data_IF_859689253565
#
_entry.id   IF_859689253565
#
_cell.length_a   1.000
_cell.length_b   1.000
_cell.length_c   1.000
_cell.angle_alpha   90.00
_cell.angle_beta   90.00
_cell.angle_gamma   90.00
#
_symmetry.space_group_name_H-M   'P 1'
#
loop_
_entity.id
_entity.type
_entity.pdbx_description
1 polymer ?
#
# COMPACT_ATOMS: atom_id res chain seq x y z
N UNK A 1 -50.68 24.18 -6.16
CA UNK A 1 -50.40 23.66 -4.54
C UNK A 1 -50.69 22.29 -5.03
N UNK A 2 -50.57 21.52 -3.91
CA UNK A 2 -51.17 20.19 -3.31
C UNK A 2 -51.11 19.20 -4.93
N UNK A 3 -49.70 18.38 -5.35
CA UNK A 3 -49.65 17.32 -6.15
C UNK A 3 -48.29 16.68 -5.86
N UNK A 4 -47.84 17.04 -5.06
CA UNK A 4 -45.97 16.72 -5.01
C UNK A 4 -46.29 16.06 -3.88
N UNK A 5 -46.47 15.43 -3.24
CA UNK A 5 -46.46 14.74 -1.95
C UNK A 5 -46.78 13.46 -1.74
N UNK A 6 -46.68 12.36 -2.82
CA UNK A 6 -47.31 11.16 -2.49
C UNK A 6 -46.29 10.42 -2.87
N UNK A 7 -44.93 10.68 -3.48
CA UNK A 7 -44.12 9.89 -4.28
C UNK A 7 -43.26 9.31 -3.14
N UNK A 8 -42.92 10.12 -2.33
CA UNK A 8 -41.97 10.30 -1.20
C UNK A 8 -42.29 9.71 0.19
N UNK A 9 -42.98 8.50 -0.07
CA UNK A 9 -43.55 7.85 1.24
C UNK A 9 -43.22 6.09 1.14
N UNK A 10 -42.42 5.76 0.05
CA UNK A 10 -42.22 4.19 -0.39
C UNK A 10 -40.63 4.20 -0.50
N UNK A 11 -39.19 4.74 0.20
CA UNK A 11 -37.58 4.27 0.47
C UNK A 11 -37.48 5.23 1.52
N UNK A 12 -37.50 5.23 2.49
CA UNK A 12 -37.28 5.35 3.76
C UNK A 12 -36.69 4.04 4.28
N UNK A 13 -34.99 4.42 4.78
CA UNK A 13 -34.39 3.31 5.52
C UNK A 13 -33.10 4.01 4.10
N UNK A 14 -31.85 3.86 5.55
CA UNK A 14 -30.56 3.85 5.46
C UNK A 14 -30.01 5.52 4.90
N UNK A 15 -28.97 5.37 5.73
CA UNK A 15 -28.11 7.31 5.63
C UNK A 15 -28.14 8.40 5.83
N UNK A 16 -28.27 9.14 6.75
CA UNK A 16 -28.21 10.26 7.01
C UNK A 16 -26.73 11.00 6.91
N UNK A 17 -26.51 12.00 5.66
CA UNK A 17 -25.45 13.10 6.11
C UNK A 17 -26.45 14.30 6.07
N UNK A 18 -25.62 15.03 7.42
CA UNK A 18 -26.14 16.36 7.95
C UNK A 18 -25.34 17.32 7.21
N UNK A 19 -26.13 18.27 6.43
CA UNK A 19 -25.39 19.55 5.47
C UNK A 19 -25.72 20.79 6.22
N UNK A 20 -25.25 21.32 7.27
CA UNK A 20 -25.50 22.89 7.50
C UNK A 20 -25.70 23.82 6.53
N UNK A 21 -26.79 24.41 6.34
CA UNK A 21 -27.11 25.38 5.37
C UNK A 21 -27.06 27.14 6.21
N UNK A 22 -26.03 27.88 5.28
CA UNK A 22 -25.68 29.22 5.50
C UNK A 22 -26.80 29.88 4.38
N UNK A 23 -27.50 30.63 5.55
CA UNK A 23 -28.90 31.47 4.53
C UNK A 23 -28.53 32.63 4.14
N UNK A 24 -29.02 33.36 2.70
CA UNK A 24 -28.01 34.44 2.64
C UNK A 24 -30.01 34.99 1.93
N UNK A 25 -29.88 36.56 2.11
CA UNK A 25 -31.21 37.20 1.79
C UNK A 25 -31.48 37.31 0.67
N UNK A 26 -32.87 37.50 -0.03
CA UNK A 26 -33.02 37.76 -1.20
C UNK A 26 -32.44 39.29 -1.57
N UNK A 27 -32.23 38.87 -3.01
CA UNK A 27 -31.38 39.78 -3.74
C UNK A 27 -30.04 39.59 -4.98
N UNK A 28 -29.92 38.47 -4.73
CA UNK A 28 -28.53 38.28 -6.03
C UNK A 28 -29.39 36.81 -6.71
N UNK A 29 -29.17 37.25 -7.75
CA UNK A 29 -29.16 36.23 -9.22
C UNK A 29 -27.86 35.75 -9.08
N UNK A 30 -27.75 34.22 -9.38
CA UNK A 30 -25.87 33.95 -9.84
C UNK A 30 -27.33 32.36 -9.45
N UNK A 31 -27.09 31.44 -10.16
CA UNK A 31 -27.20 30.29 -10.67
C UNK A 31 -25.85 29.28 -10.26
N UNK A 32 -26.12 28.18 -9.27
CA UNK A 32 -25.19 27.16 -8.72
C UNK A 32 -24.29 26.29 -9.94
N UNK A 33 -23.48 26.57 -10.51
CA UNK A 33 -22.96 25.76 -11.39
C UNK A 33 -22.92 24.57 -10.42
N UNK A 34 -23.18 22.95 -10.53
CA UNK A 34 -22.58 22.08 -9.80
C UNK A 34 -21.92 21.80 -10.76
N UNK A 35 -20.36 21.61 -11.07
CA UNK A 35 -19.29 20.60 -11.82
C UNK A 35 -18.79 19.26 -11.21
N UNK A 36 -19.26 18.44 -11.51
CA UNK A 36 -18.50 17.05 -11.26
C UNK A 36 -16.92 16.76 -12.06
N UNK A 37 -16.17 16.76 -11.04
CA UNK A 37 -14.89 16.77 -11.15
C UNK A 37 -14.34 15.59 -11.67
N UNK A 38 -14.18 15.34 -13.09
CA UNK A 38 -13.62 13.91 -13.43
C UNK A 38 -12.06 14.17 -13.34
N UNK A 39 -11.46 13.41 -12.86
CA UNK A 39 -10.02 13.24 -13.31
C UNK A 39 -9.70 13.91 -14.21
N UNK A 40 -8.15 14.80 -14.18
CA UNK A 40 -7.48 15.45 -15.17
C UNK A 40 -5.91 14.65 -15.06
N UNK A 41 -5.56 13.69 -15.71
CA UNK A 41 -4.27 14.28 -15.97
C UNK A 41 -3.64 15.17 -16.52
N UNK A 42 -2.23 16.03 -15.81
CA UNK A 42 -1.75 16.81 -16.45
C UNK A 42 -0.36 16.28 -17.07
N UNK A 43 -0.52 16.20 -18.12
CA UNK A 43 0.82 15.56 -19.00
C UNK A 43 0.97 17.12 -19.85
N UNK A 44 1.95 17.94 -19.32
CA UNK A 44 2.19 18.72 -20.42
C UNK A 44 2.89 18.47 -21.85
N UNK A 45 2.28 19.09 -22.85
CA UNK A 45 2.94 18.63 -24.31
C UNK A 45 4.15 19.96 -24.87
N UNK A 46 4.85 19.22 -24.40
CA UNK A 46 6.44 20.32 -25.62
C UNK A 46 7.60 19.43 -25.57
N UNK A 47 8.16 19.40 -26.87
CA UNK A 47 8.80 18.42 -26.89
C UNK A 47 8.04 17.37 -27.68
N UNK A 48 7.05 17.23 -28.38
CA UNK A 48 7.24 16.23 -29.69
C UNK A 48 6.97 16.49 -31.10
N UNK A 49 8.16 17.31 -31.51
CA UNK A 49 8.12 17.65 -33.09
C UNK A 49 9.89 16.79 -33.19
N UNK A 50 10.16 15.98 -34.29
CA UNK A 50 10.87 15.20 -35.29
C UNK A 50 11.49 14.02 -34.66
N UNK A 51 10.23 13.21 -35.22
CA UNK A 51 10.44 11.94 -34.87
C UNK A 51 9.80 11.44 -36.50
N UNK A 52 9.74 10.14 -37.32
CA UNK A 52 9.32 9.82 -38.44
C UNK A 52 7.94 9.15 -38.72
N UNK A 53 7.55 9.53 -39.41
CA UNK A 53 6.17 8.72 -39.56
C UNK A 53 5.40 7.47 -39.48
N UNK A 54 6.56 6.74 -39.42
CA UNK A 54 6.59 5.01 -38.84
C UNK A 54 6.02 4.76 -37.99
N UNK A 55 5.98 5.38 -36.76
CA UNK A 55 5.74 4.79 -35.18
C UNK A 55 4.46 5.18 -35.08
N UNK A 56 3.48 5.92 -35.55
CA UNK A 56 2.20 6.08 -35.38
C UNK A 56 0.72 5.42 -35.85
N UNK A 57 1.45 4.27 -36.02
CA UNK A 57 0.07 2.77 -36.77
C UNK A 57 0.27 1.60 -36.03
N UNK A 58 1.26 1.73 -34.67
CA UNK A 58 1.40 0.23 -33.90
C UNK A 58 0.15 0.83 -32.26
N UNK A 59 0.31 2.22 -31.71
CA UNK A 59 -0.27 2.61 -30.95
C UNK A 59 -1.94 2.87 -30.86
N UNK A 60 -2.58 2.74 -32.04
CA UNK A 60 -3.49 3.03 -32.38
C UNK A 60 -4.24 1.13 -32.45
N UNK A 61 -3.17 0.57 -32.40
CA UNK A 61 -3.62 -0.76 -32.54
C UNK A 61 -4.16 -1.92 -31.60
N UNK A 62 -2.72 -1.29 -30.25
CA UNK A 62 -3.48 -1.93 -28.96
C UNK A 62 -4.63 -0.92 -28.67
N UNK A 63 -4.97 0.18 -28.76
CA UNK A 63 -6.16 0.59 -28.12
C UNK A 63 -7.45 0.11 -28.07
N UNK A 64 -7.77 -0.58 -29.49
CA UNK A 64 -9.01 -1.18 -30.02
C UNK A 64 -9.26 -3.05 -29.20
N UNK A 65 -7.73 -3.19 -28.68
CA UNK A 65 -8.16 -4.42 -27.77
C UNK A 65 -8.71 -5.12 -26.06
N UNK A 66 -9.00 -3.37 -25.59
CA UNK A 66 -8.82 -3.13 -24.29
C UNK A 66 -10.71 -3.38 -23.80
N UNK A 67 -12.03 -3.29 -24.83
CA UNK A 67 -13.12 -3.10 -24.57
C UNK A 67 -14.05 -4.22 -25.30
N UNK A 68 -13.21 -5.94 -25.22
CA UNK A 68 -14.47 -7.12 -25.50
C UNK A 68 -13.99 -8.18 -24.59
N UNK A 69 -15.10 -8.66 -24.01
CA UNK A 69 -14.63 -10.13 -23.06
C UNK A 69 -16.32 -9.96 -23.03
N UNK A 70 -16.74 -11.17 -22.73
CA UNK A 70 -16.34 -12.78 -22.93
C UNK A 70 -16.53 -14.05 -23.76
N UNK A 71 -16.01 -14.76 -23.56
CA UNK A 71 -16.25 -16.61 -23.48
C UNK A 71 -16.94 -17.18 -24.99
N UNK A 72 -16.18 -17.02 -25.88
CA UNK A 72 -15.36 -18.81 -25.66
C UNK A 72 -14.61 -19.33 -26.53
N UNK A 73 -14.13 -20.69 -26.07
CA UNK A 73 -13.02 -21.05 -26.78
C UNK A 73 -12.81 -21.63 -28.28
N UNK A 74 -12.14 -21.31 -29.51
CA UNK A 74 -11.98 -22.31 -30.58
C UNK A 74 -10.03 -22.26 -30.39
N UNK A 75 -10.02 -23.48 -31.50
CA UNK A 75 -8.47 -24.28 -31.43
C UNK A 75 -8.11 -23.66 -32.62
N UNK A 76 -6.42 -23.80 -33.11
CA UNK A 76 -5.88 -23.59 -34.60
C UNK A 76 -6.07 -24.65 -35.58
N UNK A 77 -6.03 -24.36 -36.35
CA UNK A 77 -6.17 -25.59 -37.77
C UNK A 77 -5.68 -25.08 -38.74
N UNK A 78 -4.17 -26.08 -39.25
CA UNK A 78 -3.70 -26.35 -40.09
C UNK A 78 -2.44 -26.88 -39.57
N UNK A 79 -2.22 -28.04 -40.28
CA UNK A 79 -2.98 -29.06 -41.40
C UNK A 79 -1.94 -30.50 -41.63
N UNK A 80 -2.57 -31.32 -42.43
CA UNK A 80 -2.08 -32.34 -42.77
C UNK A 80 -2.58 -33.95 -42.39
N UNK A 81 -2.91 -34.67 -43.57
CA UNK A 81 -3.40 -35.89 -43.86
C UNK A 81 -4.40 -36.16 -43.57
N UNK A 82 -5.18 -37.63 -44.37
CA UNK A 82 -6.53 -38.25 -44.42
C UNK A 82 -6.63 -39.55 -44.00
N UNK A 83 -7.36 -40.48 -44.68
CA UNK A 83 -8.79 -39.64 -45.00
C UNK A 83 -10.42 -40.38 -44.39
N UNK A 84 -11.69 -40.88 -44.77
CA UNK A 84 -12.55 -40.27 -43.85
C UNK A 84 -13.74 -41.52 -43.19
N UNK A 85 -14.74 -41.17 -42.74
CA UNK A 85 -15.84 -41.90 -42.11
C UNK A 85 -17.01 -40.92 -41.85
N UNK A 86 -18.25 -42.07 -42.27
CA UNK A 86 -19.97 -41.36 -42.33
C UNK A 86 -20.06 -40.94 -41.02
N UNK A 87 -21.17 -39.53 -41.69
CA UNK A 87 -22.28 -39.08 -40.71
C UNK A 87 -23.75 -39.88 -40.68
N UNK A 88 -24.44 -39.10 -39.73
CA UNK A 88 -25.83 -39.35 -39.61
C UNK A 88 -25.93 -39.93 -37.75
N UNK A 89 -26.73 -39.75 -36.71
CA UNK A 89 -28.19 -39.65 -36.99
C UNK A 89 -29.28 -38.62 -36.04
N UNK A 90 -30.31 -38.59 -35.88
CA UNK A 90 -31.19 -38.50 -34.88
C UNK A 90 -31.77 -36.81 -34.53
N UNK A 91 -32.94 -36.64 -33.90
CA UNK A 91 -33.86 -35.78 -34.39
C UNK A 91 -34.43 -35.18 -33.14
N UNK A 92 -35.72 -34.01 -32.86
CA UNK A 92 -35.79 -33.84 -31.76
C UNK A 92 -37.18 -33.67 -31.51
N UNK A 93 -37.96 -33.40 -29.91
CA UNK A 93 -39.74 -33.84 -29.85
C UNK A 93 -39.90 -32.70 -28.80
N UNK A 94 -40.72 -31.75 -29.10
CA UNK A 94 -41.93 -31.03 -29.08
C UNK A 94 -42.22 -30.46 -27.75
N UNK A 95 -42.42 -29.94 -26.68
CA UNK A 95 -43.65 -28.95 -26.15
C UNK A 95 -44.26 -29.90 -24.72
N UNK A 96 -45.09 -29.32 -24.22
CA UNK A 96 -46.19 -27.89 -24.27
C UNK A 96 -46.48 -26.91 -23.19
N UNK A 97 -47.54 -25.92 -23.67
CA UNK A 97 -47.99 -25.42 -22.51
C UNK A 97 -47.57 -24.39 -21.19
N UNK A 98 -48.26 -23.25 -21.09
CA UNK A 98 -49.16 -22.62 -21.08
C UNK A 98 -49.46 -21.06 -20.48
N UNK A 99 -50.19 -20.26 -20.76
CA UNK A 99 -50.41 -18.84 -20.88
C UNK A 99 -51.71 -18.70 -20.42
N UNK A 100 -52.60 -17.23 -20.52
CA UNK A 100 -52.53 -16.04 -20.99
C UNK A 100 -52.38 -14.43 -19.50
N UNK A 101 -52.44 -13.64 -19.52
CA UNK A 101 -53.90 -12.92 -19.73
C UNK A 101 -53.53 -11.13 -19.24
N UNK A 102 -53.72 -9.71 -19.60
CA UNK A 102 -54.32 -9.62 -21.20
C UNK A 102 -54.56 -8.04 -20.98
N UNK A 103 -55.07 -7.42 -21.78
CA UNK A 103 -55.68 -6.46 -21.75
C UNK A 103 -54.82 -4.71 -21.48
N UNK A 104 -55.21 -3.56 -21.97
CA UNK A 104 -55.57 -3.14 -23.85
C UNK A 104 -55.24 -1.65 -23.68
N UNK A 105 -55.38 -1.00 -24.88
CA UNK A 105 -55.96 0.31 -25.34
C UNK A 105 -54.73 1.45 -25.93
N UNK A 106 -55.70 1.09 -27.67
CA UNK A 106 -55.07 2.23 -28.52
C UNK A 106 -56.28 2.38 -29.19
N UNK A 107 -56.43 4.22 -29.60
CA UNK A 107 -56.70 4.68 -30.76
C UNK A 107 -56.23 6.39 -30.52
N UNK A 108 -56.41 6.81 -31.82
CA UNK A 108 -55.94 6.83 -32.78
C UNK A 108 -55.65 8.42 -33.60
N UNK A 109 -55.46 7.94 -35.03
CA UNK A 109 -55.47 8.91 -36.07
C UNK A 109 -55.27 10.76 -35.88
N UNK A 110 -54.15 11.61 -36.27
CA UNK A 110 -54.26 12.14 -37.77
C UNK A 110 -53.09 12.74 -38.47
N UNK A 111 -53.11 12.77 -39.58
CA UNK A 111 -51.55 13.51 -40.91
C UNK A 111 -52.26 14.32 -41.65
N UNK A 112 -51.95 15.56 -42.02
CA UNK A 112 -51.02 15.45 -43.35
C UNK A 112 -49.72 16.73 -43.32
N UNK A 113 -49.33 16.18 -43.55
CA UNK A 113 -48.12 17.25 -44.33
C UNK A 113 -47.88 18.95 -44.81
N UNK A 114 -46.95 18.92 -44.51
CA UNK A 114 -46.26 20.55 -45.79
C UNK A 114 -45.00 20.35 -45.68
N UNK A 115 -44.12 21.41 -46.69
CA UNK A 115 -42.54 21.51 -46.60
C UNK A 115 -42.14 22.58 -47.18
N UNK A 116 -40.94 22.57 -47.19
CA UNK A 116 -40.24 23.30 -48.53
C UNK A 116 -39.53 24.71 -47.76
N UNK A 117 -37.77 24.74 -48.21
CA UNK A 117 -36.79 25.75 -48.55
C UNK A 117 -36.90 26.92 -48.20
N UNK A 118 -35.48 27.51 -47.52
CA UNK A 118 -34.23 27.45 -49.19
C UNK A 118 -32.97 27.67 -48.06
N UNK A 119 -31.93 27.63 -48.76
CA UNK A 119 -30.85 28.40 -48.41
C UNK A 119 -30.33 29.34 -48.91
N UNK A 120 -29.22 29.99 -48.32
CA UNK A 120 -27.88 29.97 -48.66
C UNK A 120 -26.14 30.37 -47.79
N UNK A 121 -25.38 29.81 -48.38
CA UNK A 121 -24.36 30.80 -47.83
C UNK A 121 -24.09 31.92 -48.76
N UNK A 122 -23.59 33.53 -47.99
CA UNK A 122 -22.54 34.20 -48.83
C UNK A 122 -21.97 35.01 -47.88
N UNK A 123 -20.78 34.73 -47.89
CA UNK A 123 -20.17 36.35 -47.91
C UNK A 123 -19.15 37.18 -49.01
N UNK A 124 -18.88 38.23 -48.92
CA UNK A 124 -17.42 38.22 -47.51
C UNK A 124 -17.54 40.59 -47.83
N UNK A 125 -16.58 40.42 -47.11
CA UNK A 125 -15.48 41.89 -47.13
C UNK A 125 -16.13 43.28 -46.80
N UNK A 126 -16.19 44.08 -46.01
CA UNK A 126 -15.58 45.06 -46.01
C UNK A 126 -14.56 45.45 -44.66
N UNK A 127 -13.69 46.24 -44.90
CA UNK A 127 -12.52 46.03 -43.86
C UNK A 127 -12.05 47.83 -43.35
N UNK A 128 -11.92 47.86 -41.90
CA UNK A 128 -11.47 49.46 -42.15
C UNK A 128 -10.50 49.39 -40.64
N UNK A 129 -9.85 49.81 -40.38
CA UNK A 129 -8.76 50.56 -39.28
C UNK A 129 -8.57 49.18 -37.84
N UNK A 130 -7.65 49.24 -37.35
CA UNK A 130 -7.06 48.76 -36.35
C UNK A 130 -6.99 49.94 -35.57
N UNK A 131 -7.46 49.73 -34.33
CA UNK A 131 -7.20 50.51 -32.99
C UNK A 131 -6.98 49.11 -31.87
N UNK A 132 -6.02 48.91 -31.03
CA UNK A 132 -5.77 47.20 -30.27
C UNK A 132 -6.30 48.04 -28.41
N UNK A 133 -6.78 47.46 -28.06
CA UNK A 133 -6.67 47.74 -26.79
C UNK A 133 -5.69 46.56 -26.19
N UNK A 134 -5.15 47.04 -25.36
CA UNK A 134 -4.28 46.24 -24.33
C UNK A 134 -4.29 45.25 -23.69
N UNK A 135 -3.11 44.34 -23.86
CA UNK A 135 -2.77 42.95 -23.05
C UNK A 135 -3.39 43.01 -21.45
N UNK A 136 -4.01 42.87 -21.26
CA UNK A 136 -4.64 41.62 -19.82
C UNK A 136 -3.52 41.05 -19.94
N UNK A 137 -2.34 40.89 -19.50
CA UNK A 137 -1.40 40.14 -18.94
C UNK A 137 -2.97 39.37 -17.47
N UNK A 138 -3.41 38.06 -17.51
CA UNK A 138 -3.67 37.95 -16.41
C UNK A 138 -2.88 37.46 -15.60
N UNK A 139 -3.21 38.42 -14.46
CA UNK A 139 -1.98 38.20 -13.20
C UNK A 139 -2.51 36.87 -12.69
N UNK A 140 -1.37 35.81 -12.41
CA UNK A 140 -1.29 35.01 -11.92
C UNK A 140 -1.80 35.79 -10.23
N UNK A 141 -2.34 34.78 -10.06
CA UNK A 141 -3.27 34.78 -9.05
C UNK A 141 -2.59 33.91 -7.66
N UNK A 142 -1.42 34.61 -7.14
CA UNK A 142 -0.59 34.00 -6.32
C UNK A 142 -1.19 34.49 -5.24
N UNK A 143 -1.69 33.13 -4.85
CA UNK A 143 -2.48 33.21 -3.47
C UNK A 143 -1.29 34.16 -2.21
N UNK A 144 -1.95 35.26 -1.73
CA UNK A 144 -1.11 35.87 -1.03
C UNK A 144 -0.65 34.99 0.29
N UNK A 145 0.52 35.20 0.92
CA UNK A 145 0.78 34.48 1.79
C UNK A 145 -0.61 34.69 3.41
N UNK A 146 -0.31 33.79 3.66
CA UNK A 146 -1.81 33.55 4.91
C UNK A 146 -1.05 33.69 6.32
N UNK A 147 0.32 34.11 6.28
CA UNK A 147 1.06 34.47 6.94
C UNK A 147 1.69 36.02 7.06
N UNK A 148 1.47 36.99 7.97
CA UNK A 148 2.34 37.91 7.96
C UNK A 148 3.27 38.37 9.03
N UNK A 149 4.62 39.09 9.00
CA UNK A 149 4.89 38.55 10.10
C UNK A 149 4.85 37.64 11.32
N UNK A 150 5.22 36.41 10.31
CA UNK A 150 4.94 35.22 11.26
C UNK A 150 3.66 34.55 12.36
N UNK A 151 2.92 35.44 11.54
CA UNK A 151 1.22 35.47 12.37
C UNK A 151 0.22 35.15 11.00
N UNK A 152 -0.68 34.50 11.33
CA UNK A 152 -1.66 33.85 10.86
C UNK A 152 -2.69 35.45 10.61
N UNK A 153 -3.24 35.47 9.41
CA UNK A 153 -3.88 36.75 9.33
C UNK A 153 -5.15 36.89 10.16
N UNK A 154 -5.70 35.50 10.25
CA UNK A 154 -6.98 35.31 10.72
C UNK A 154 -6.68 34.56 12.21
N UNK A 155 -6.93 34.92 13.30
CA UNK A 155 -6.49 33.89 14.48
C UNK A 155 -7.03 32.56 14.78
N UNK A 156 -8.43 32.77 14.28
CA UNK A 156 -9.14 31.36 14.24
C UNK A 156 -8.60 30.42 12.78
N UNK A 157 -8.56 31.07 12.25
CA UNK A 157 -7.92 29.65 10.97
C UNK A 157 -6.10 29.86 11.51
N UNK A 158 -5.53 30.84 12.36
CA UNK A 158 -4.10 30.16 12.80
C UNK A 158 -4.78 28.94 14.54
N UNK A 159 -5.82 28.90 15.05
CA UNK A 159 -6.22 28.03 15.95
C UNK A 159 -6.57 26.27 15.28
N UNK A 160 -7.17 26.72 14.31
CA UNK A 160 -7.54 25.62 12.94
C UNK A 160 -6.30 24.55 12.64
N UNK A 161 -5.81 25.63 12.19
CA UNK A 161 -4.08 25.05 12.13
C UNK A 161 -3.44 24.40 12.87
N UNK A 162 -3.56 25.41 13.77
CA UNK A 162 -3.13 24.55 15.34
C UNK A 162 -3.45 23.22 15.93
N UNK A 163 -4.84 23.81 15.66
CA UNK A 163 -5.42 21.91 15.65
C UNK A 163 -5.21 21.31 15.10
N UNK A 164 -5.25 21.14 13.88
CA UNK A 164 -4.82 20.48 12.75
C UNK A 164 -3.34 19.57 12.96
N UNK A 165 -2.36 20.84 13.45
CA UNK A 165 -1.27 20.65 13.71
C UNK A 165 -0.93 19.97 15.44
N UNK A 166 -2.45 20.03 16.23
CA UNK A 166 -1.80 18.84 17.32
C UNK A 166 -2.82 17.32 17.49
N UNK A 167 -2.66 17.05 15.93
CA UNK A 167 -2.56 15.78 15.67
C UNK A 167 -0.86 15.56 16.32
N UNK A 168 -0.91 14.13 16.78
CA UNK A 168 0.17 13.61 17.80
C UNK A 168 0.61 12.60 17.18
N UNK A 169 2.27 12.86 16.86
CA UNK A 169 2.96 12.14 16.25
C UNK A 169 3.62 10.83 16.61
N UNK A 170 3.56 10.05 17.62
CA UNK A 170 3.31 8.64 17.58
C UNK A 170 1.99 8.65 18.69
N UNK A 171 1.61 7.29 18.81
CA UNK A 171 0.92 6.84 20.06
C UNK A 171 1.19 7.10 21.54
N UNK A 172 2.83 7.02 22.12
CA UNK A 172 3.17 7.73 23.20
C UNK A 172 2.43 8.83 23.32
N UNK A 173 2.66 10.02 21.96
CA UNK A 173 2.38 11.41 22.45
C UNK A 173 1.04 11.17 22.49
N UNK A 174 -0.26 10.46 21.80
CA UNK A 174 -1.84 10.34 22.32
C UNK A 174 -1.85 9.88 23.44
N UNK A 175 -0.77 8.66 24.06
CA UNK A 175 -1.42 8.47 25.51
C UNK A 175 -1.08 9.45 25.92
N UNK A 176 -0.38 9.86 26.09
CA UNK A 176 0.62 11.42 27.44
C UNK A 176 -0.61 12.62 27.33
N UNK A 177 -1.44 12.80 26.06
CA UNK A 177 -1.58 14.26 25.93
C UNK A 177 -3.20 13.94 26.24
N UNK A 178 -3.35 12.85 25.63
CA UNK A 178 -5.17 12.56 25.77
C UNK A 178 -5.80 11.19 26.90
N UNK A 179 -4.87 10.78 27.25
CA UNK A 179 -5.08 9.56 28.33
C UNK A 179 -5.57 7.98 27.37
N UNK A 180 -5.09 8.32 26.41
CA UNK A 180 -5.56 7.41 25.49
C UNK A 180 -5.16 5.68 26.06
N UNK A 181 -6.22 4.72 26.44
CA UNK A 181 -6.25 3.43 27.05
C UNK A 181 -6.47 2.36 26.40
N UNK A 182 -7.08 2.36 24.78
CA UNK A 182 -7.84 1.50 23.77
C UNK A 182 -7.01 0.71 22.78
N UNK A 183 -6.37 0.11 22.87
CA UNK A 183 -5.62 -0.46 21.79
C UNK A 183 -6.73 -0.07 20.43
N UNK A 184 -6.18 -0.04 19.08
CA UNK A 184 -6.89 0.85 17.74
C UNK A 184 -6.14 1.63 16.45
N UNK A 185 -6.89 1.62 15.55
CA UNK A 185 -6.24 2.38 14.45
C UNK A 185 -6.49 4.17 14.94
N UNK A 186 -5.21 5.11 15.13
CA UNK A 186 -5.59 6.16 15.51
C UNK A 186 -4.77 7.05 14.16
N UNK A 187 -4.88 8.29 14.18
CA UNK A 187 -4.53 9.14 13.05
C UNK A 187 -3.18 10.17 13.86
N UNK A 188 -1.91 9.77 13.27
CA UNK A 188 -1.02 10.39 13.23
C UNK A 188 0.03 11.33 12.11
N UNK A 189 0.59 12.43 12.68
CA UNK A 189 1.22 13.00 11.74
C UNK A 189 2.65 13.35 11.66
N UNK A 190 3.50 13.23 10.64
CA UNK A 190 5.22 13.54 11.03
C UNK A 190 5.61 15.07 11.00
N UNK A 191 6.89 15.30 11.58
CA UNK A 191 7.20 16.33 11.52
C UNK A 191 7.03 17.87 10.78
N UNK A 192 7.18 17.27 9.73
CA UNK A 192 6.49 18.22 8.51
C UNK A 192 4.75 18.25 8.12
N UNK A 193 4.11 17.11 8.69
CA UNK A 193 2.40 17.47 8.60
C UNK A 193 1.81 16.67 7.48
N UNK A 194 2.62 15.82 7.31
CA UNK A 194 2.07 14.41 6.78
C UNK A 194 1.21 13.58 7.69
N UNK A 195 -0.11 13.79 7.26
CA UNK A 195 -0.83 12.45 7.96
C UNK A 195 -0.94 11.33 7.46
N UNK A 196 -1.02 10.29 8.30
CA UNK A 196 -1.34 8.70 8.60
C UNK A 196 -1.91 7.95 8.99
N UNK A 197 -2.62 7.10 8.88
CA UNK A 197 -3.44 6.23 10.11
C UNK A 197 -1.98 5.05 10.36
N UNK A 198 -2.06 4.70 11.82
CA UNK A 198 -1.54 3.41 12.60
C UNK A 198 -2.21 2.76 13.35
N UNK A 199 -1.96 1.31 13.14
CA UNK A 199 -2.43 0.63 14.79
C UNK A 199 -1.38 1.70 16.25
N UNK A 200 -1.95 1.69 17.36
CA UNK A 200 -1.53 2.14 18.65
C UNK A 200 -2.10 0.62 19.23
N UNK A 201 -0.60 -0.36 19.96
CA UNK A 201 -1.00 -0.62 21.34
C UNK A 201 -1.22 0.49 22.57
N UNK A 202 -2.33 0.14 22.79
CA UNK A 202 -1.94 1.30 24.20
C UNK A 202 -1.83 0.09 25.26
N UNK A 203 -1.54 -0.78 25.69
CA UNK A 203 -1.55 -1.94 26.79
C UNK A 203 -0.58 -2.13 27.20
N UNK A 204 0.23 -2.98 26.15
CA UNK A 204 1.63 -3.39 26.45
C UNK A 204 2.82 -2.45 26.97
N UNK A 205 3.55 -3.54 28.31
CA UNK A 205 4.43 -2.51 29.12
C UNK A 205 3.66 -1.38 29.76
N UNK A 206 2.77 -1.00 29.58
CA UNK A 206 2.13 0.25 30.20
C UNK A 206 1.31 1.37 28.81
N UNK A 207 1.64 0.75 27.51
CA UNK A 207 1.17 1.14 25.74
C UNK A 207 2.39 2.12 25.57
N UNK A 208 1.12 2.80 24.29
CA UNK A 208 1.93 4.07 23.53
C UNK A 208 3.03 3.50 22.61
N UNK A 209 3.28 1.99 22.20
CA UNK A 209 3.36 1.55 21.31
C UNK A 209 2.86 1.75 19.68
N UNK A 210 3.41 2.43 18.96
CA UNK A 210 2.95 2.76 17.34
C UNK A 210 3.81 1.82 16.17
N UNK A 211 2.49 0.89 15.79
CA UNK A 211 2.85 0.23 14.88
C UNK A 211 3.68 1.41 13.25
N UNK A 212 4.77 0.81 13.21
CA UNK A 212 5.32 1.55 12.38
C UNK A 212 5.75 0.93 10.59
N UNK A 213 6.33 -0.21 10.80
CA UNK A 213 6.36 -1.67 10.04
C UNK A 213 5.69 -2.84 10.28
N UNK A 214 5.64 -3.81 9.03
CA UNK A 214 5.37 -5.05 9.41
C UNK A 214 6.44 -5.49 8.16
N UNK A 215 7.23 -7.27 7.97
CA UNK A 215 7.46 -8.02 7.27
C UNK A 215 6.92 -8.49 6.77
N UNK A 216 6.09 -9.09 5.88
CA UNK A 216 5.14 -10.06 5.28
C UNK A 216 5.99 -11.17 4.05
N UNK A 217 6.18 -12.09 4.66
CA UNK A 217 6.31 -12.98 3.48
C UNK A 217 5.80 -13.84 3.04
N UNK A 218 5.13 -13.20 1.28
CA UNK A 218 4.33 -13.24 0.58
C UNK A 218 4.56 -14.67 -0.40
N UNK A 219 5.94 -15.39 -0.71
CA UNK A 219 5.98 -16.21 -0.81
C UNK A 219 7.01 -16.69 -1.09
N UNK A 220 7.21 -17.78 0.04
CA UNK A 220 9.14 -18.21 0.14
C UNK A 220 9.47 -18.61 -0.64
N UNK A 221 9.36 -19.21 -1.74
CA UNK A 221 9.79 -19.92 -3.03
C UNK A 221 9.74 -19.13 -4.31
N UNK A 222 9.03 -17.82 -4.29
CA UNK A 222 9.67 -16.72 -5.07
C UNK A 222 10.79 -15.82 -4.42
N UNK A 223 12.01 -16.24 -4.97
CA UNK A 223 13.24 -15.66 -4.19
C UNK A 223 13.53 -14.72 -4.82
N UNK A 224 13.54 -13.02 -4.06
CA UNK A 224 13.43 -12.00 -4.35
C UNK A 224 12.82 -11.62 -5.55
N UNK A 225 11.44 -11.80 -5.53
CA UNK A 225 10.40 -11.51 -6.64
C UNK A 225 9.46 -10.62 -6.04
N UNK A 226 8.51 -9.64 -6.79
CA UNK A 226 7.36 -9.31 -6.45
C UNK A 226 6.43 -9.28 -5.41
N UNK A 227 6.92 -8.47 -4.27
CA UNK A 227 6.61 -8.88 -2.78
C UNK A 227 7.91 -8.55 -1.73
N UNK A 228 8.85 -8.94 -2.64
CA UNK A 228 10.69 -9.19 -1.33
C UNK A 228 10.61 -7.21 -0.68
N UNK A 229 9.82 -6.71 -0.70
CA UNK A 229 10.29 -5.19 -0.19
C UNK A 229 11.14 -4.88 0.94
N UNK A 230 11.91 -5.78 1.35
CA UNK A 230 12.14 -5.36 3.08
C UNK A 230 14.46 -6.43 2.52
N UNK A 231 14.29 -6.95 1.30
CA UNK A 231 15.32 -7.39 0.84
C UNK A 231 15.32 -6.69 -0.72
N UNK A 232 15.03 -7.50 -1.86
CA UNK A 232 14.82 -7.06 -3.40
C UNK A 232 14.11 -7.69 -4.26
N UNK A 233 13.39 -6.90 -4.88
CA UNK A 233 12.08 -7.44 -5.67
C UNK A 233 12.64 -7.83 -7.35
N UNK A 234 13.99 -7.66 -7.04
CA UNK A 234 14.94 -7.49 -8.76
C UNK A 234 16.08 -8.63 -8.60
N UNK A 235 15.34 -10.00 -7.97
CA UNK A 235 16.42 -11.07 -8.09
C UNK A 235 17.85 -10.67 -6.91
N UNK A 236 18.18 -11.65 -6.64
CA UNK A 236 19.76 -12.06 -5.98
C UNK A 236 20.83 -11.09 -7.31
N UNK A 237 21.59 -9.98 -7.22
CA UNK A 237 22.52 -9.39 -7.94
C UNK A 237 23.12 -9.01 -7.24
N UNK A 238 24.46 -8.75 -7.22
CA UNK A 238 25.60 -8.40 -6.72
C UNK A 238 25.78 -6.74 -7.04
N UNK A 239 25.03 -6.52 -8.41
CA UNK A 239 25.28 -5.10 -8.72
C UNK A 239 24.35 -4.24 -7.91
N UNK A 240 22.91 -4.50 -6.76
CA UNK A 240 22.25 -4.33 -6.76
C UNK A 240 22.24 -4.49 -5.01
N UNK A 241 23.42 -4.54 -4.01
CA UNK A 241 23.79 -5.21 -3.15
C UNK A 241 23.18 -4.53 -2.07
N UNK A 242 22.25 -2.99 -2.28
CA UNK A 242 21.20 -2.62 -1.33
C UNK A 242 19.93 -3.24 -1.14
N UNK A 243 19.74 -3.76 -2.02
CA UNK A 243 18.10 -4.29 -2.77
C UNK A 243 17.15 -3.29 -3.56
N UNK A 244 16.20 -3.26 -2.18
CA UNK A 244 15.47 -2.20 -2.77
C UNK A 244 15.36 -1.41 -1.43
N UNK A 245 16.67 -0.90 -0.68
CA UNK A 245 17.33 -0.34 0.25
C UNK A 245 16.39 0.60 1.32
N UNK A 246 15.10 -0.28 1.29
CA UNK A 246 13.77 -0.05 2.41
C UNK A 246 14.32 0.63 3.66
N UNK A 247 14.97 -0.67 4.35
CA UNK A 247 15.48 0.04 5.69
C UNK A 247 15.90 1.25 6.13
N UNK A 248 16.67 1.85 5.50
CA UNK A 248 17.17 3.25 4.99
C UNK A 248 16.39 4.42 4.04
N UNK A 249 15.72 3.94 3.35
CA UNK A 249 14.54 5.17 2.79
C UNK A 249 13.42 5.53 3.65
N UNK A 250 13.20 6.53 2.65
CA UNK A 250 11.82 7.34 2.77
C UNK A 250 10.44 6.93 2.20
N UNK A 251 10.32 5.68 1.37
CA UNK A 251 9.08 5.00 0.98
C UNK A 251 8.28 4.03 2.01
N UNK A 252 7.46 4.20 1.35
CA UNK A 252 6.16 3.96 2.39
C UNK A 252 5.35 2.97 1.81
N UNK A 253 4.21 1.80 2.01
CA UNK A 253 3.67 0.69 1.23
C UNK A 253 2.68 0.30 2.56
N UNK A 254 1.51 -0.25 1.78
CA UNK A 254 0.51 -1.02 2.36
C UNK A 254 -0.39 -0.43 3.29
N UNK A 255 -0.87 -0.75 4.11
CA UNK A 255 -1.97 0.07 5.39
C UNK A 255 -1.90 -0.55 6.07
N UNK A 256 -2.30 -0.52 7.89
CA UNK A 256 -1.94 -0.67 9.20
C UNK A 256 -2.97 -1.99 9.06
N UNK A 257 -4.19 -1.74 8.53
CA UNK A 257 -4.92 -2.50 8.90
C UNK A 257 -4.78 -4.60 7.69
N UNK A 258 -4.08 -3.72 6.70
CA UNK A 258 -3.24 -5.05 5.84
C UNK A 258 -2.09 -5.67 6.22
N UNK A 259 -1.32 -5.40 7.59
CA UNK A 259 0.11 -4.89 8.12
C UNK A 259 0.27 -6.86 7.93
N UNK A 260 -1.09 -7.80 7.88
CA UNK A 260 -0.78 -9.25 8.26
C UNK A 260 -0.70 -9.71 7.25
N UNK A 261 -1.01 -9.13 5.89
CA UNK A 261 -1.66 -9.61 4.46
C UNK A 261 -0.51 -9.39 3.13
N UNK A 262 0.19 -8.24 3.44
CA UNK A 262 1.17 -7.76 2.65
C UNK A 262 2.15 -6.65 3.58
N UNK A 263 3.25 -6.36 3.03
CA UNK A 263 4.21 -5.64 3.78
C UNK A 263 3.48 -3.83 4.18
N UNK A 264 3.74 -3.87 5.51
CA UNK A 264 3.45 -2.37 5.58
C UNK A 264 4.65 -1.45 6.34
N UNK A 265 4.55 0.01 5.60
CA UNK A 265 5.45 0.77 6.18
C UNK A 265 5.18 2.07 6.53
N UNK A 266 4.64 3.28 7.46
CA UNK A 266 4.56 4.45 7.47
C UNK A 266 5.33 5.07 7.58
N UNK A 267 5.63 6.69 7.59
CA UNK A 267 5.67 7.66 7.83
C UNK A 267 6.42 7.69 9.35
N UNK A 268 5.87 6.98 10.55
CA UNK A 268 6.43 6.94 11.92
C UNK A 268 8.18 6.60 11.64
N UNK A 269 8.12 5.51 10.58
CA UNK A 269 9.26 4.38 10.55
C UNK A 269 10.56 4.77 10.73
N UNK A 270 10.30 6.37 9.83
CA UNK A 270 11.59 7.34 9.69
C UNK A 270 11.25 8.68 10.56
N UNK A 271 10.16 9.02 11.03
CA UNK A 271 9.67 10.23 11.51
C UNK A 271 9.82 10.30 13.12
N UNK A 272 8.97 9.51 13.61
CA UNK A 272 9.32 9.32 15.16
C UNK A 272 10.44 9.10 15.76
N UNK A 273 10.59 9.71 16.71
CA UNK A 273 11.82 9.40 17.85
C UNK A 273 11.18 9.00 19.24
N UNK A 274 11.77 7.92 18.85
CA UNK A 274 11.53 6.70 20.33
C UNK A 274 12.92 6.25 20.67
N UNK A 275 12.71 5.35 21.77
CA UNK A 275 13.51 4.77 22.19
C UNK A 275 13.79 2.93 22.61
N UNK A 276 12.99 2.64 22.10
CA UNK A 276 12.47 0.97 22.28
C UNK A 276 12.32 0.56 21.36
N UNK A 277 11.63 -0.46 20.84
CA UNK A 277 11.25 -1.52 19.93
C UNK A 277 9.96 -2.58 20.63
N UNK A 278 9.15 -2.26 20.19
CA UNK A 278 7.89 -4.24 19.81
C UNK A 278 8.10 -4.60 18.88
N UNK A 279 8.06 -5.94 19.06
CA UNK A 279 7.92 -7.09 17.87
C UNK A 279 6.63 -8.30 18.10
N UNK A 280 6.00 -8.02 17.89
CA UNK A 280 4.69 -9.53 17.40
C UNK A 280 5.00 -10.04 16.25
N UNK A 281 4.85 -11.51 16.23
CA UNK A 281 5.08 -12.54 15.28
C UNK A 281 3.29 -13.35 15.19
N UNK A 282 2.60 -11.87 14.44
CA UNK A 282 0.98 -11.96 14.05
C UNK A 282 0.66 -13.28 12.79
N UNK A 283 0.16 -13.72 12.75
CA UNK A 283 -0.34 -14.87 11.78
C UNK A 283 -1.16 -14.26 10.17
N UNK A 284 -0.72 -14.63 9.35
CA UNK A 284 -0.95 -14.37 7.85
C UNK A 284 -2.38 -14.27 7.94
N UNK A 285 -3.15 -12.99 7.20
CA UNK A 285 -4.62 -12.77 7.31
C UNK A 285 -5.09 -12.37 8.48
N UNK A 286 -4.36 -12.50 9.68
CA UNK A 286 -5.02 -12.04 11.10
C UNK A 286 -5.97 -11.05 11.17
N UNK A 287 -7.06 -11.20 11.64
CA UNK A 287 -7.80 -9.46 11.77
C UNK A 287 -7.07 -8.99 12.60
N UNK A 288 -7.08 -7.43 12.52
CA UNK A 288 -6.96 -6.26 13.62
C UNK A 288 -6.87 -6.56 15.25
N UNK A 289 -8.39 -6.99 15.36
CA UNK A 289 -8.69 -7.05 16.35
C UNK A 289 -8.31 -8.38 17.46
N UNK A 290 -7.62 -9.05 16.80
CA UNK A 290 -7.47 -10.80 17.01
C UNK A 290 -5.60 -10.61 17.25
N UNK A 291 -5.27 -9.70 16.77
CA UNK A 291 -3.38 -9.32 16.54
C UNK A 291 -2.76 -10.43 18.16
N UNK A 292 -3.63 -9.53 19.24
CA UNK A 292 -2.86 -9.25 20.48
C UNK A 292 -3.05 -10.94 21.28
N UNK A 293 -4.20 -11.39 21.08
CA UNK A 293 -4.37 -12.88 20.80
C UNK A 293 -3.81 -14.19 20.54
N UNK A 294 -3.62 -13.58 18.82
CA UNK A 294 -3.32 -14.62 17.77
C UNK A 294 -2.02 -15.03 17.81
N UNK A 295 -1.10 -13.95 18.14
CA UNK A 295 -0.02 -13.49 17.63
C UNK A 295 1.45 -14.96 18.55
N UNK A 296 1.78 -15.40 17.97
CA UNK A 296 3.14 -16.55 18.34
C UNK A 296 4.21 -16.32 19.48
N UNK A 297 4.59 -14.99 18.73
CA UNK A 297 5.31 -14.57 20.10
C UNK A 297 5.19 -12.77 19.85
N UNK A 298 4.88 -12.43 21.14
CA UNK A 298 5.18 -11.28 21.43
C UNK A 298 6.62 -10.52 22.40
N UNK A 299 7.12 -9.56 22.32
CA UNK A 299 8.04 -9.03 23.23
C UNK A 299 8.22 -7.49 22.88
N UNK A 300 9.33 -6.87 23.95
CA UNK A 300 9.64 -5.69 23.31
C UNK A 300 11.35 -5.08 24.39
N UNK A 301 12.07 -4.15 23.71
CA UNK A 301 12.96 -3.79 24.62
C UNK A 301 12.73 -2.99 25.48
N UNK A 302 13.49 -2.54 26.40
CA UNK A 302 13.44 -1.63 27.81
C UNK A 302 14.76 -1.05 27.80
N UNK A 303 15.53 -0.78 26.78
CA UNK A 303 17.07 -0.20 26.80
C UNK A 303 17.63 1.09 26.25
N UNK A 304 16.64 1.72 25.79
CA UNK A 304 16.81 3.09 25.17
C UNK A 304 17.40 2.92 24.05
N UNK A 305 17.42 1.80 23.58
CA UNK A 305 18.85 1.48 22.17
C UNK A 305 18.49 2.59 20.57
N UNK A 306 17.63 2.32 20.63
CA UNK A 306 16.95 3.66 19.65
C UNK A 306 17.63 4.88 19.51
N UNK A 307 17.91 5.69 21.01
CA UNK A 307 18.21 7.05 21.07
C UNK A 307 19.69 7.16 21.21
N UNK A 308 20.38 5.87 20.90
CA UNK A 308 22.19 5.83 20.24
C UNK A 308 22.26 6.05 18.89
N UNK A 309 20.77 5.56 17.83
CA UNK A 309 21.01 5.36 16.81
C UNK A 309 19.86 6.52 16.10
N UNK A 310 19.96 7.62 16.87
CA UNK A 310 19.03 8.73 16.21
C UNK A 310 17.28 8.29 16.34
N UNK A 311 17.09 7.71 17.17
CA UNK A 311 15.51 7.59 17.50
C UNK A 311 14.38 6.58 16.18
N UNK A 312 15.27 5.86 15.89
CA UNK A 312 14.30 5.13 14.94
C UNK A 312 15.22 4.21 13.98
N UNK A 313 14.37 3.16 13.61
CA UNK A 313 15.62 1.99 12.83
C UNK A 313 15.61 2.69 11.06
N UNK A 314 15.34 3.51 10.96
CA UNK A 314 16.03 4.11 9.68
C UNK A 314 16.92 4.96 9.47
N UNK A 315 17.25 5.25 10.88
CA UNK A 315 18.76 5.81 11.37
C UNK A 315 19.81 5.39 11.36
N UNK A 316 18.88 3.76 12.59
CA UNK A 316 20.27 2.94 12.61
C UNK A 316 20.36 1.87 11.20
N UNK A 317 19.51 1.83 10.74
CA UNK A 317 20.23 1.18 9.49
C UNK A 317 20.97 2.30 9.02
N UNK A 318 20.62 3.74 8.42
CA UNK A 318 21.65 4.39 8.11
C UNK A 318 23.09 4.26 8.67
N UNK A 319 23.30 4.05 10.32
CA UNK A 319 24.39 4.07 10.80
C UNK A 319 25.19 2.54 10.40
N UNK A 320 24.42 1.49 10.06
CA UNK A 320 24.46 0.46 9.97
C UNK A 320 23.74 -0.95 8.72
N UNK A 321 24.46 -0.44 7.56
CA UNK A 321 24.23 -0.45 6.35
C UNK A 321 23.19 -2.01 5.91
N UNK A 322 22.22 -2.10 5.63
CA UNK A 322 21.86 -3.80 5.31
C UNK A 322 21.95 -3.55 3.65
N UNK A 323 23.62 -3.82 3.35
CA UNK A 323 24.04 -4.15 2.39
C UNK A 323 25.39 -5.57 1.67
N UNK A 324 24.73 -6.23 0.96
CA UNK A 324 25.94 -7.12 0.36
C UNK A 324 27.21 -6.51 0.68
N UNK A 325 27.76 -7.52 1.04
CA UNK A 325 29.98 -7.37 0.99
C UNK A 325 30.34 -6.47 1.74
N UNK A 326 29.68 -5.38 2.58
CA UNK A 326 30.72 -4.70 3.14
C UNK A 326 30.74 -4.79 4.50
N UNK A 327 30.61 -6.33 5.26
CA UNK A 327 31.04 -6.45 6.62
C UNK A 327 31.39 -7.95 6.58
N UNK A 328 31.55 -8.77 7.39
CA UNK A 328 31.61 -9.56 7.80
C UNK A 328 31.34 -10.74 8.96
N UNK A 329 30.70 -12.07 8.66
CA UNK A 329 30.05 -12.05 9.63
C UNK A 329 30.75 -12.20 11.73
N UNK A 330 29.84 -12.36 12.40
CA UNK A 330 30.50 -11.74 14.20
C UNK A 330 31.27 -10.20 14.59
N UNK A 331 32.32 -10.18 13.25
CA UNK A 331 33.18 -9.05 12.62
C UNK A 331 32.08 -7.01 13.20
N UNK A 332 31.23 -7.57 11.66
CA UNK A 332 30.03 -6.28 11.37
C UNK A 332 28.78 -6.50 12.00
N UNK A 333 28.81 -7.37 12.63
CA UNK A 333 27.39 -7.14 13.37
C UNK A 333 26.51 -5.60 14.20
N UNK A 334 25.84 -5.02 13.94
CA UNK A 334 24.86 -4.06 15.04
C UNK A 334 24.78 -4.33 15.86
N UNK A 335 23.89 -3.24 16.26
CA UNK A 335 23.42 -3.52 18.25
C UNK A 335 22.68 -4.92 18.09
N UNK A 336 22.46 -5.47 19.36
CA UNK A 336 21.61 -6.16 19.67
C UNK A 336 21.56 -5.70 21.33
N UNK A 337 19.87 -5.61 21.34
CA UNK A 337 19.39 -5.79 22.67
C UNK A 337 18.51 -6.78 23.25
N UNK A 338 18.60 -7.09 24.40
CA UNK A 338 17.73 -7.89 25.49
C UNK A 338 16.35 -6.99 25.37
N UNK A 339 15.08 -8.84 25.14
CA UNK A 339 13.90 -8.32 24.97
C UNK A 339 13.07 -9.16 26.47
N UNK A 340 12.18 -8.47 26.93
CA UNK A 340 11.31 -8.49 27.54
C UNK A 340 10.14 -9.14 26.93
N UNK A 341 9.51 -10.52 26.86
CA UNK A 341 8.60 -11.72 26.53
C UNK A 341 7.00 -10.99 27.32
N UNK A 342 6.06 -10.46 26.31
CA UNK A 342 4.47 -10.76 26.59
C UNK A 342 3.82 -11.27 25.72
N UNK A 343 4.65 -12.40 25.46
CA UNK A 343 3.88 -13.75 24.88
C UNK A 343 4.58 -14.47 23.97
N UNK A 344 5.11 -16.13 24.87
CA UNK A 344 6.18 -16.74 24.51
C UNK A 344 6.93 -16.54 25.71
N UNK A 345 8.09 -17.06 24.90
CA UNK A 345 9.74 -17.21 25.91
C UNK A 345 10.91 -17.44 25.13
N UNK A 346 11.83 -17.51 26.02
CA UNK A 346 13.19 -17.74 25.45
C UNK A 346 13.26 -19.53 24.76
N UNK A 347 12.69 -20.37 25.40
CA UNK A 347 12.11 -21.53 24.87
C UNK A 347 11.61 -21.97 23.28
N UNK A 348 10.46 -20.72 23.42
CA UNK A 348 9.52 -21.00 22.44
C UNK A 348 9.86 -20.19 21.12
N UNK A 349 10.46 -19.20 21.75
CA UNK A 349 11.16 -18.26 20.44
C UNK A 349 12.61 -19.36 19.64
N UNK A 350 13.39 -19.89 20.42
CA UNK A 350 14.04 -20.89 20.12
C UNK A 350 13.37 -22.28 19.34
N UNK A 351 12.51 -22.82 19.41
CA UNK A 351 11.64 -23.68 18.85
C UNK A 351 10.85 -22.96 17.66
N UNK A 352 10.52 -22.35 17.38
CA UNK A 352 10.10 -21.01 16.34
C UNK A 352 11.26 -21.22 15.00
N UNK A 353 12.20 -21.55 15.26
CA UNK A 353 13.50 -21.39 14.04
C UNK A 353 14.05 -23.24 14.33
N UNK A 354 14.79 -23.61 13.11
CA UNK A 354 14.93 -25.09 12.49
C UNK A 354 16.01 -25.64 13.71
N UNK A 355 15.23 -26.70 13.96
CA UNK A 355 16.84 -27.64 14.90
C UNK A 355 17.85 -27.31 14.65
N UNK A 356 18.39 -27.70 13.80
CA UNK A 356 19.94 -27.40 13.19
C UNK A 356 20.28 -26.39 13.37
N UNK A 357 19.77 -25.05 13.57
CA UNK A 357 20.67 -24.04 13.65
C UNK A 357 20.21 -23.55 15.42
N UNK A 358 19.56 -24.21 15.94
CA UNK A 358 19.18 -23.80 17.75
C UNK A 358 20.77 -23.78 18.39
N UNK A 359 21.78 -24.37 17.76
CA UNK A 359 23.15 -23.49 18.54
C UNK A 359 23.67 -23.18 18.04
N UNK A 360 23.19 -22.23 17.14
CA UNK A 360 23.72 -21.10 16.30
C UNK A 360 23.20 -19.60 16.86
N UNK A 361 22.32 -19.69 17.51
CA UNK A 361 22.40 -17.89 18.15
C UNK A 361 21.46 -18.55 19.95
N UNK A 362 21.74 -17.17 20.59
CA UNK A 362 20.98 -17.13 21.78
C UNK A 362 19.92 -16.61 21.86
N UNK A 363 18.51 -16.85 22.50
CA UNK A 363 16.99 -16.35 22.51
C UNK A 363 16.90 -15.52 23.67
N UNK A 364 16.01 -14.74 23.40
CA UNK A 364 15.60 -13.63 24.26
C UNK A 364 16.34 -11.96 24.01
N UNK A 365 16.84 -11.52 22.92
CA UNK A 365 17.17 -10.24 22.40
C UNK A 365 16.68 -10.23 20.80
N UNK A 366 16.87 -9.11 20.35
CA UNK A 366 16.97 -8.72 19.32
C UNK A 366 18.01 -7.82 18.61
N UNK A 367 18.70 -8.50 17.53
CA UNK A 367 19.82 -8.04 16.57
C UNK A 367 19.46 -7.86 15.38
N UNK A 368 20.19 -6.52 15.01
CA UNK A 368 20.27 -5.14 13.61
C UNK A 368 21.50 -5.77 12.90
N UNK A 369 21.25 -5.51 11.46
CA UNK A 369 21.95 -5.63 10.62
C UNK A 369 23.52 -6.84 11.36
N UNK A 370 23.11 -8.00 10.67
CA UNK A 370 23.97 -9.07 10.95
C UNK A 370 24.74 -9.39 9.11
N UNK A 371 25.65 -10.36 9.15
CA UNK A 371 26.47 -10.90 8.21
C UNK A 371 26.43 -12.18 8.20
N UNK A 372 26.05 -13.07 7.00
CA UNK A 372 26.32 -14.47 6.83
C UNK A 372 27.95 -14.73 6.55
N UNK A 373 28.32 -16.06 6.44
CA UNK A 373 29.44 -16.54 6.04
C UNK A 373 29.90 -16.03 4.41
N UNK A 374 29.56 -15.62 3.36
CA UNK A 374 29.27 -15.20 2.41
C UNK A 374 29.02 -13.43 1.94
N UNK A 375 28.78 -12.61 3.57
CA UNK A 375 28.21 -11.96 3.12
C UNK A 375 27.27 -11.14 2.83
N UNK A 376 26.18 -11.97 2.22
CA UNK A 376 24.72 -11.39 2.58
C UNK A 376 24.43 -10.81 3.79
N UNK A 377 23.90 -9.63 3.99
CA UNK A 377 23.30 -8.91 4.83
C UNK A 377 21.98 -8.82 5.56
N UNK A 378 21.54 -9.52 6.69
CA UNK A 378 20.14 -9.41 7.19
C UNK A 378 19.96 -8.11 7.86
N UNK A 379 18.78 -7.95 7.94
CA UNK A 379 18.10 -6.50 8.19
C UNK A 379 18.24 -7.05 10.10
N UNK A 380 16.95 -7.74 10.38
CA UNK A 380 16.77 -8.37 11.67
C UNK A 380 16.69 -9.65 12.18
N UNK A 381 17.57 -9.99 13.55
CA UNK A 381 17.22 -11.17 13.90
C UNK A 381 16.21 -11.18 15.04
N UNK A 382 14.97 -11.44 15.07
CA UNK A 382 13.95 -11.53 15.45
C UNK A 382 13.64 -12.40 16.71
N UNK A 383 13.75 -12.58 18.09
CA UNK A 383 13.74 -13.09 18.84
C UNK A 383 15.17 -13.25 19.44
N UNK A 384 16.13 -12.96 18.49
CA UNK A 384 17.16 -14.09 18.90
C UNK A 384 18.67 -13.23 18.99
N UNK A 385 19.86 -13.73 19.39
CA UNK A 385 20.81 -13.13 19.02
C UNK A 385 22.13 -14.26 17.96
N UNK A 386 22.78 -14.05 17.33
CA UNK A 386 23.43 -15.04 16.22
C UNK A 386 24.58 -14.79 17.07
N UNK A 387 25.60 -16.18 17.07
CA UNK A 387 26.41 -16.84 17.73
C UNK A 387 27.31 -17.32 16.79
N UNK A 388 26.97 -17.70 15.39
CA UNK A 388 27.48 -18.41 14.39
C UNK A 388 27.25 -17.48 13.33
N UNK A 389 27.59 -18.63 11.39
CA UNK A 389 27.04 -17.64 10.40
C UNK A 389 25.93 -17.84 9.12
N UNK A 390 25.62 -18.72 9.85
CA UNK A 390 24.13 -19.27 8.92
C UNK A 390 22.92 -18.53 9.16
N UNK A 391 23.08 -16.92 9.56
CA UNK A 391 22.15 -15.91 9.65
C UNK A 391 20.72 -16.03 8.74
N UNK A 392 20.88 -16.66 7.68
CA UNK A 392 19.98 -16.90 6.65
C UNK A 392 18.79 -17.69 7.00
N UNK A 393 19.00 -18.37 8.03
CA UNK A 393 17.88 -19.22 8.56
C UNK A 393 16.99 -18.71 10.06
N UNK A 394 17.26 -17.50 10.87
CA UNK A 394 16.76 -17.04 11.85
C UNK A 394 17.03 -15.35 11.61
N UNK A 395 17.32 -14.67 10.48
CA UNK A 395 17.00 -13.48 10.57
C UNK A 395 16.42 -12.44 8.78
N UNK A 396 15.31 -11.87 9.61
CA UNK A 396 14.74 -11.23 7.94
C UNK A 396 14.90 -9.78 7.48
N UNK A 397 15.15 -10.11 6.57
CA UNK A 397 15.13 -8.71 5.52
C UNK A 397 16.70 -8.81 4.72
N UNK A 398 17.14 -8.20 4.23
CA UNK A 398 18.54 -8.03 3.78
C UNK A 398 18.87 -6.86 2.43
N UNK A 399 20.06 -7.31 2.00
CA UNK A 399 20.43 -6.32 1.34
C UNK A 399 20.01 -7.27 -0.46
N UNK A 400 20.37 -7.07 -1.30
CA UNK A 400 19.88 -7.26 -2.63
C UNK A 400 20.75 -8.04 -3.24
N UNK A 401 21.96 -9.58 -2.39
CA UNK A 401 22.57 -10.61 -3.21
C UNK A 401 22.68 -11.37 -1.91
N UNK A 402 22.51 -12.38 -2.51
CA UNK A 402 23.02 -14.13 -1.25
C UNK A 402 22.94 -14.70 -2.31
N UNK A 403 24.78 -14.96 -2.15
CA UNK A 403 25.74 -15.53 -3.37
C UNK A 403 25.73 -17.20 -2.92
N UNK A 404 25.15 -17.53 -1.74
CA UNK A 404 25.12 -19.19 -1.42
C UNK A 404 24.89 -19.66 -3.02
N UNK A 405 25.04 -21.25 -3.21
CA UNK A 405 24.02 -22.02 -4.03
C UNK A 405 22.41 -22.34 -3.60
N UNK A 406 22.44 -22.26 -2.11
CA UNK A 406 20.95 -22.69 -2.06
C UNK A 406 19.97 -20.83 -2.18
N UNK A 407 19.07 -21.24 -3.00
CA UNK A 407 18.32 -19.91 -2.61
C UNK A 407 17.67 -19.25 -1.31
N UNK A 408 18.62 -18.49 -1.17
CA UNK A 408 18.50 -17.57 0.49
C UNK A 408 18.32 -16.54 0.18
N UNK A 409 17.47 -15.43 -0.77
CA UNK A 409 17.07 -14.26 -1.20
C UNK A 409 15.50 -14.34 -1.12
N UNK A 410 15.29 -13.25 -0.21
CA UNK A 410 13.86 -13.01 0.03
C UNK A 410 13.48 -12.80 1.65
N UNK A 411 12.63 -12.06 1.89
CA UNK A 411 12.12 -11.06 2.85
C UNK A 411 12.01 -12.54 4.75
N UNK A 412 12.08 -13.37 4.33
CA UNK A 412 12.20 -14.14 5.52
C UNK A 412 13.59 -15.20 4.93
N UNK A 413 13.87 -14.40 3.81
CA UNK A 413 15.63 -15.20 2.98
C UNK A 413 15.31 -16.54 3.39
N UNK A 414 16.28 -17.71 4.13
CA UNK A 414 16.54 -18.94 4.02
C UNK A 414 15.63 -19.53 5.09
N UNK A 415 14.39 -19.43 5.24
CA UNK A 415 13.86 -19.72 6.12
C UNK A 415 13.13 -21.20 5.60
N UNK A 416 12.95 -21.88 4.57
CA UNK A 416 12.52 -22.73 3.81
C UNK A 416 13.63 -23.39 3.18
N UNK A 417 14.80 -23.71 4.34
CA UNK A 417 15.87 -24.05 3.63
C UNK A 417 16.33 -25.56 4.18
N UNK A 418 15.35 -26.71 3.70
CA UNK A 418 15.94 -27.72 3.75
C UNK A 418 16.85 -28.19 3.57
N UNK A 419 17.83 -29.17 4.35
CA UNK A 419 18.97 -30.24 3.69
C UNK A 419 18.91 -31.15 2.51
N UNK A 420 19.61 -30.86 1.81
CA UNK A 420 19.24 -31.26 0.77
C UNK A 420 20.22 -33.34 0.57
N UNK A 421 18.94 -33.91 1.12
CA UNK A 421 19.53 -35.81 1.20
C UNK A 421 19.65 -35.80 2.59
N UNK A 422 19.19 -35.22 3.98
CA UNK A 422 18.69 -35.59 4.86
C UNK A 422 17.61 -34.18 5.78
N UNK A 423 17.13 -35.67 6.53
CA UNK A 423 15.84 -34.99 7.29
C UNK A 423 15.90 -34.01 8.27
N UNK A 424 16.88 -33.29 8.30
CA UNK A 424 17.72 -31.98 9.75
C UNK A 424 17.43 -30.73 9.06
N UNK A 425 16.64 -30.19 8.87
CA UNK A 425 15.58 -29.34 9.89
C UNK A 425 16.93 -27.91 10.04
N UNK A 426 17.10 -27.24 9.06
CA UNK A 426 17.47 -25.99 9.09
C UNK A 426 16.50 -25.17 9.17
N UNK A 427 15.35 -25.54 8.03
CA UNK A 427 13.73 -24.76 8.14
C UNK A 427 13.12 -24.44 8.80
N UNK A 428 12.57 -23.49 9.29
CA UNK A 428 11.15 -22.88 10.68
C UNK A 428 10.31 -23.28 10.41
N UNK A 429 9.36 -23.39 11.29
CA UNK A 429 8.69 -23.61 11.99
C UNK A 429 7.09 -23.53 10.88
N UNK A 430 6.06 -24.39 10.57
CA UNK A 430 5.29 -22.83 9.75
C UNK A 430 4.61 -22.09 10.71
N UNK A 431 4.43 -21.99 11.50
CA UNK A 431 4.07 -20.91 12.26
C UNK A 431 4.31 -19.63 12.05
N UNK A 432 5.73 -19.70 12.19
CA UNK A 432 6.91 -18.41 12.16
C UNK A 432 6.67 -18.41 10.54
N UNK A 433 6.49 -19.02 9.80
CA UNK A 433 7.00 -18.71 8.21
C UNK A 433 5.71 -17.74 7.78
N UNK A 434 4.19 -18.51 8.57
CA UNK A 434 3.50 -17.97 8.04
C UNK A 434 2.90 -16.85 9.09
N UNK A 435 3.82 -16.22 9.34
CA UNK A 435 3.55 -14.77 10.58
C UNK A 435 4.19 -13.85 10.04
N UNK A 436 3.81 -12.67 10.25
CA UNK A 436 4.20 -11.17 9.60
C UNK A 436 4.69 -10.72 10.93
N UNK A 437 5.90 -10.22 10.68
CA UNK A 437 7.05 -9.40 11.87
C UNK A 437 6.28 -8.18 11.91
N UNK A 438 5.29 -7.79 13.10
CA UNK A 438 5.52 -6.48 12.96
C UNK A 438 5.80 -5.57 13.92
N UNK A 439 6.33 -4.49 13.23
CA UNK A 439 7.66 -3.50 14.25
C UNK A 439 6.95 -2.23 14.59
N UNK A 440 6.69 -2.27 16.19
CA UNK A 440 6.79 -1.10 16.55
C UNK A 440 7.30 -0.34 17.52
N UNK A 441 7.24 1.23 17.96
CA UNK A 441 7.85 2.04 18.17
C UNK A 441 7.75 2.80 19.14
N UNK A 442 8.10 2.90 20.80
CA UNK A 442 8.19 3.93 21.57
C UNK A 442 9.10 4.63 22.03
#
# INVERSE_FOLDING_TARGET
MSLLCAVLRRMAHLHVFQMEILALGPGTNMAAFVTCSHVWLVLQPQLLFQLPLLLQSQLLYQFLSLVQEPNLALASLHDWTSPPAQASDLTPELVPYSAPDLASGIPLDLIPSLALYSDSCLRPCSALVIVGPLHVVGDVVTVKPIVVNDRYINPELGKYHARLRTLSRSCQDIKEKFGATTDGIYYLTTANGVMYQSFCDMTTAGGGWTLVASVHENNIHGKCTLGDRWSSQQGSDPKRPDGEGTWANTITFGSAEGATSDDYKNPGYYDILAEDVSVWHVPNGAQLQNWTSDSILRYHTETKFLSNSGGNLYYLFKKYPVRFGIGECSKDTGPTSPVVYDTGDKHSTKTLYGPSVRDQFEPGFITFRVFNEEKAAMAICSGIKPIRCHTEHYCIGGGGHFPEKAPQCGDFTGFDSDSYGSNTGKRASKELTEAAVLIFYR
#
